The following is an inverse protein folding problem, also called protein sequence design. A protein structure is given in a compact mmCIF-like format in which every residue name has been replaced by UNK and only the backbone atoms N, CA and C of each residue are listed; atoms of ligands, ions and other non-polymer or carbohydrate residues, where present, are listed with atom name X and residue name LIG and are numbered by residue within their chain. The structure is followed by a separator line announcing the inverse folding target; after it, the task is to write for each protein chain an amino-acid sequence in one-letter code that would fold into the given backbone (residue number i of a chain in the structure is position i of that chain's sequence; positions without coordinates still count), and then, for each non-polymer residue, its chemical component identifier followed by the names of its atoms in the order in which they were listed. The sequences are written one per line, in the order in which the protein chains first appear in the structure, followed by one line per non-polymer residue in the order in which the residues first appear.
data_IF_972964825800
#
_entry.id   IF_972964825800
#
_cell.length_a   1.000
_cell.length_b   1.000
_cell.length_c   1.000
_cell.angle_alpha   90.00
_cell.angle_beta   90.00
_cell.angle_gamma   90.00
#
_symmetry.space_group_name_H-M   'P 1'
#
loop_
_entity.id
_entity.type
_entity.pdbx_description
1 polymer ?
#
# COMPACT_ATOMS: atom_id res chain seq x y z
N UNK A 1 31.03 61.38 -23.97
CA UNK A 1 31.20 60.01 -24.78
C UNK A 1 30.30 58.94 -24.61
N UNK A 2 29.77 58.36 -25.47
CA UNK A 2 28.36 57.07 -25.34
C UNK A 2 29.14 55.87 -25.79
N UNK A 3 29.94 55.25 -24.63
CA UNK A 3 30.41 53.61 -25.13
C UNK A 3 29.31 52.60 -25.33
N UNK A 4 29.62 52.67 -26.95
CA UNK A 4 29.38 51.84 -27.46
C UNK A 4 29.30 50.34 -27.47
N UNK A 5 28.04 49.66 -26.48
CA UNK A 5 28.81 48.52 -25.78
C UNK A 5 27.72 47.29 -27.35
N UNK A 6 28.81 46.63 -27.58
CA UNK A 6 28.80 46.03 -28.65
C UNK A 6 28.07 44.43 -28.04
N UNK A 7 26.79 44.56 -28.44
CA UNK A 7 26.33 43.51 -27.84
C UNK A 7 26.39 42.24 -28.93
N UNK A 8 27.90 41.10 -28.38
CA UNK A 8 27.58 39.94 -29.53
C UNK A 8 26.42 38.95 -29.89
N UNK A 9 25.99 38.86 -31.11
CA UNK A 9 24.67 37.86 -31.17
C UNK A 9 25.35 36.81 -31.11
N UNK A 10 24.48 35.54 -30.55
CA UNK A 10 24.31 34.71 -30.21
C UNK A 10 24.38 34.05 -31.84
N UNK A 11 25.23 32.86 -32.34
CA UNK A 11 24.71 32.25 -33.49
C UNK A 11 23.95 30.84 -33.00
N UNK A 12 23.14 30.39 -34.44
CA UNK A 12 22.10 29.32 -34.07
C UNK A 12 23.15 27.99 -33.72
N UNK A 13 24.42 28.08 -34.39
CA UNK A 13 25.12 27.14 -33.97
C UNK A 13 25.30 27.05 -32.43
N UNK A 14 25.59 27.78 -31.93
CA UNK A 14 26.06 27.61 -30.98
C UNK A 14 25.16 27.43 -29.71
N UNK A 15 23.69 28.27 -30.05
CA UNK A 15 22.28 27.61 -29.85
C UNK A 15 22.12 25.87 -29.59
N UNK A 16 22.63 25.58 -30.90
CA UNK A 16 21.98 24.34 -31.06
C UNK A 16 23.01 23.39 -30.09
N UNK A 17 24.65 23.55 -30.15
CA UNK A 17 25.71 22.71 -29.30
C UNK A 17 24.97 22.73 -28.26
N UNK A 18 24.59 23.78 -27.66
CA UNK A 18 24.19 23.63 -26.17
C UNK A 18 22.94 22.96 -26.00
N UNK A 19 22.07 22.80 -26.80
CA UNK A 19 20.52 21.88 -26.71
C UNK A 19 20.85 20.93 -26.39
N UNK A 20 22.03 20.67 -27.44
CA UNK A 20 22.26 19.06 -27.66
C UNK A 20 23.00 18.51 -26.45
N UNK A 21 24.28 19.29 -25.84
CA UNK A 21 24.76 18.63 -24.67
C UNK A 21 23.79 18.78 -23.59
N UNK A 22 22.92 19.44 -23.32
CA UNK A 22 21.79 19.08 -22.22
C UNK A 22 21.12 17.98 -22.86
N UNK A 23 20.68 17.88 -23.90
CA UNK A 23 19.90 16.25 -24.11
C UNK A 23 20.60 15.12 -24.23
N UNK A 24 21.93 15.60 -23.81
CA UNK A 24 22.35 14.01 -23.75
C UNK A 24 22.78 13.88 -22.22
N UNK A 25 23.05 15.03 -21.35
CA UNK A 25 22.99 15.02 -19.95
C UNK A 25 22.06 14.69 -19.73
N UNK A 26 20.68 15.29 -20.02
CA UNK A 26 19.50 14.86 -19.50
C UNK A 26 19.62 13.07 -19.73
N UNK A 27 19.62 12.48 -20.77
CA UNK A 27 19.38 11.18 -21.05
C UNK A 27 19.59 10.31 -20.10
N UNK A 28 21.15 10.66 -19.83
CA UNK A 28 21.87 9.56 -18.99
C UNK A 28 21.21 10.16 -17.62
N UNK A 29 20.66 10.95 -16.64
CA UNK A 29 19.94 11.15 -15.87
C UNK A 29 19.00 10.86 -15.49
N UNK A 30 17.99 11.12 -16.37
CA UNK A 30 16.46 10.61 -16.14
C UNK A 30 16.11 9.71 -16.07
N UNK A 31 16.94 8.51 -16.34
CA UNK A 31 16.41 6.95 -15.93
C UNK A 31 17.16 6.88 -14.38
N UNK A 32 18.28 7.17 -13.76
CA UNK A 32 19.31 7.13 -12.75
C UNK A 32 17.55 7.72 -11.10
N UNK A 33 17.61 8.91 -11.70
CA UNK A 33 16.48 9.97 -11.24
C UNK A 33 15.36 8.98 -10.63
N UNK A 34 14.82 9.08 -12.00
CA UNK A 34 13.53 7.55 -11.93
C UNK A 34 13.56 6.38 -10.86
N UNK A 35 14.46 5.85 -10.32
CA UNK A 35 15.31 5.32 -9.80
C UNK A 35 15.23 5.17 -8.18
N UNK A 36 15.94 6.47 -8.41
CA UNK A 36 16.23 7.07 -7.26
C UNK A 36 14.76 7.83 -6.31
N UNK A 37 13.53 8.17 -7.03
CA UNK A 37 12.54 8.74 -7.09
C UNK A 37 11.87 7.16 -6.12
N UNK A 38 11.85 6.25 -6.81
CA UNK A 38 10.56 4.92 -6.80
C UNK A 38 11.74 4.75 -5.30
N UNK A 39 13.33 4.26 -4.94
CA UNK A 39 13.79 4.22 -3.75
C UNK A 39 13.09 5.16 -2.65
N UNK A 40 13.42 6.24 -2.70
CA UNK A 40 13.24 7.00 -1.47
C UNK A 40 10.88 6.77 -1.38
N UNK A 41 10.40 6.71 -2.20
CA UNK A 41 8.98 6.33 -1.75
C UNK A 41 8.57 4.71 -1.70
N UNK A 42 9.59 3.84 -1.71
CA UNK A 42 9.83 2.51 -0.96
C UNK A 42 10.27 2.73 0.41
N UNK A 43 11.22 3.63 0.57
CA UNK A 43 11.62 4.05 2.32
C UNK A 43 10.53 4.85 3.23
N UNK A 44 9.67 5.87 2.28
CA UNK A 44 8.61 6.55 2.78
C UNK A 44 7.28 5.24 2.76
N UNK A 45 7.06 4.26 2.24
CA UNK A 45 5.77 3.69 2.83
C UNK A 45 6.45 2.44 3.81
N UNK A 46 8.04 2.13 3.48
CA UNK A 46 8.43 1.29 4.93
C UNK A 46 8.47 2.03 6.08
N UNK A 47 8.77 3.74 6.16
CA UNK A 47 8.45 4.08 7.57
C UNK A 47 6.93 4.36 8.18
N UNK A 48 5.81 4.85 7.12
CA UNK A 48 4.43 4.27 7.33
C UNK A 48 4.10 3.42 8.19
N UNK A 49 4.81 2.26 7.47
CA UNK A 49 4.09 0.20 7.73
C UNK A 49 4.65 0.97 9.09
N UNK A 50 6.20 0.86 9.60
CA UNK A 50 6.59 1.29 10.83
C UNK A 50 6.23 2.18 12.07
N UNK A 51 5.54 3.43 11.36
CA UNK A 51 4.61 3.98 12.12
C UNK A 51 3.41 3.51 12.66
N UNK A 52 2.52 2.68 12.08
CA UNK A 52 1.34 1.68 11.95
C UNK A 52 1.61 0.54 12.61
N UNK A 53 2.78 -0.08 12.66
CA UNK A 53 3.18 -0.88 13.67
C UNK A 53 3.27 -0.46 15.00
N UNK A 54 3.96 0.35 15.41
CA UNK A 54 3.79 1.26 16.64
C UNK A 54 2.07 1.47 16.69
N UNK A 55 1.61 2.23 16.25
CA UNK A 55 -0.06 2.45 16.49
C UNK A 55 -0.28 1.26 17.05
N UNK A 56 -0.30 0.01 16.07
CA UNK A 56 -0.78 -1.51 16.13
C UNK A 56 -0.54 -1.99 17.40
N UNK A 57 0.32 -2.00 18.03
CA UNK A 57 0.82 -2.01 19.36
C UNK A 57 1.04 -1.42 20.63
N UNK A 58 0.64 -0.23 20.22
CA UNK A 58 -0.30 0.87 21.22
C UNK A 58 -1.26 0.27 21.89
N UNK A 59 -2.15 0.21 20.36
CA UNK A 59 -3.54 -0.25 20.64
C UNK A 59 -3.85 -1.57 21.26
N UNK A 60 -2.80 -2.52 20.82
CA UNK A 60 -3.27 -3.56 21.94
C UNK A 60 -2.50 -3.94 22.99
N UNK A 61 -2.04 -2.88 23.75
CA UNK A 61 -1.47 -2.41 24.82
C UNK A 61 -2.61 -2.13 26.07
N UNK A 62 -3.48 -1.08 25.13
CA UNK A 62 -4.08 -0.87 25.77
C UNK A 62 -6.25 -1.61 25.31
N UNK A 63 -5.96 -2.47 24.97
CA UNK A 63 -7.16 -3.66 24.66
C UNK A 63 -6.67 -4.57 25.33
N UNK A 64 -6.16 -5.08 25.48
CA UNK A 64 -6.18 -6.50 26.34
C UNK A 64 -5.22 -7.26 25.41
N UNK A 65 -4.49 -6.90 25.44
CA UNK A 65 -3.41 -7.82 23.59
C UNK A 65 -4.56 -7.85 22.50
N UNK A 66 -6.05 -7.13 22.47
CA UNK A 66 -6.28 -7.48 21.36
C UNK A 66 -6.01 -6.67 20.13
N UNK A 67 -5.47 -7.38 18.76
CA UNK A 67 -5.58 -6.72 17.59
C UNK A 67 -6.85 -5.89 17.17
N UNK A 68 -6.56 -4.73 16.21
CA UNK A 68 -8.13 -4.31 15.41
C UNK A 68 -8.51 -5.77 14.77
N UNK A 69 -9.91 -5.51 14.74
CA UNK A 69 -10.46 -6.82 13.95
C UNK A 69 -10.24 -6.81 12.82
N UNK A 70 -9.73 -7.56 12.10
CA UNK A 70 -9.48 -7.16 10.69
C UNK A 70 -11.30 -7.43 9.73
N UNK A 71 -11.59 -7.43 8.87
CA UNK A 71 -12.81 -7.20 7.75
C UNK A 71 -12.90 -8.60 6.75
N UNK A 72 -11.57 -8.50 6.86
CA UNK A 72 -11.29 -9.97 6.07
C UNK A 72 -10.87 -11.14 7.22
N UNK A 73 -11.77 -12.13 7.55
CA UNK A 73 -11.22 -13.18 8.12
C UNK A 73 -11.99 -14.36 7.80
N UNK A 74 -11.60 -15.34 7.03
CA UNK A 74 -11.82 -16.59 6.18
C UNK A 74 -12.80 -17.31 7.26
N UNK A 75 -11.81 -17.03 8.41
CA UNK A 75 -12.58 -18.10 9.30
C UNK A 75 -13.80 -17.96 10.16
N UNK A 76 -14.06 -17.08 10.08
CA UNK A 76 -15.51 -16.37 11.03
C UNK A 76 -16.50 -16.27 9.95
N UNK A 77 -15.72 -15.52 8.36
CA UNK A 77 -16.74 -15.18 7.79
C UNK A 77 -16.40 -15.84 6.08
N UNK A 78 -17.05 -17.28 6.52
CA UNK A 78 -16.47 -17.90 5.14
C UNK A 78 -17.04 -16.82 3.63
N UNK A 79 -16.31 -16.72 2.46
CA UNK A 79 -16.64 -16.46 1.40
C UNK A 79 -16.73 -14.78 1.72
N UNK A 80 -15.89 -14.43 2.95
CA UNK A 80 -15.09 -12.86 3.03
C UNK A 80 -14.24 -12.66 1.86
N UNK A 81 -14.56 -11.41 1.28
CA UNK A 81 -13.60 -10.62 -0.13
C UNK A 81 -12.81 -10.29 0.52
N UNK A 82 -11.07 -10.56 0.19
CA UNK A 82 -9.98 -10.07 0.52
C UNK A 82 -9.81 -9.11 0.20
N UNK A 83 -10.45 -7.99 -0.60
CA UNK A 83 -10.48 -6.73 -1.07
C UNK A 83 -11.17 -6.31 0.51
N UNK A 84 -11.66 -6.78 1.39
CA UNK A 84 -12.36 -5.80 2.51
C UNK A 84 -10.46 -5.20 3.61
N UNK A 85 -9.60 -6.43 3.08
CA UNK A 85 -8.59 -6.24 3.93
C UNK A 85 -7.87 -4.77 4.27
N UNK A 86 -8.32 -3.36 2.97
CA UNK A 86 -7.66 -2.47 2.77
C UNK A 86 -8.33 -1.46 3.22
N UNK A 87 -9.88 -1.56 3.83
CA UNK A 87 -11.03 -1.04 3.99
C UNK A 87 -10.80 -1.05 5.46
N UNK A 88 -11.29 0.48 5.53
CA UNK A 88 -11.11 1.50 6.97
C UNK A 88 -11.98 1.71 7.73
N UNK A 89 -13.07 2.50 7.02
CA UNK A 89 -14.05 2.90 7.45
C UNK A 89 -15.46 1.87 6.52
N UNK A 90 -16.23 1.94 7.04
CA UNK A 90 -17.65 1.49 6.10
C UNK A 90 -18.58 3.20 6.31
N UNK A 91 -19.00 3.51 4.89
CA UNK A 91 -19.65 4.73 4.88
C UNK A 91 -20.49 4.81 4.75
N UNK A 92 -21.59 3.84 5.27
CA UNK A 92 -22.76 3.30 5.71
C UNK A 92 -24.13 4.00 5.13
N UNK A 93 -24.36 4.19 3.69
CA UNK A 93 -25.64 5.13 3.74
C UNK A 93 -25.20 6.82 3.64
N UNK A 94 -23.95 7.00 3.47
CA UNK A 94 -23.32 8.29 3.64
C UNK A 94 -22.75 8.17 1.74
N UNK A 95 -23.19 9.04 0.90
CA UNK A 95 -22.67 10.15 -0.25
C UNK A 95 -21.30 10.00 -0.46
N UNK A 96 -20.62 9.85 -1.77
CA UNK A 96 -19.82 10.20 -2.10
C UNK A 96 -18.75 11.84 -1.81
N UNK A 97 -17.81 12.01 -1.25
CA UNK A 97 -17.58 12.93 -1.04
C UNK A 97 -17.61 13.74 0.68
N UNK A 98 -18.74 12.78 1.38
CA UNK A 98 -18.82 13.06 2.96
C UNK A 98 -17.61 12.43 3.58
N UNK A 99 -17.61 12.99 5.10
CA UNK A 99 -16.82 12.37 6.08
C UNK A 99 -17.05 11.25 6.27
N UNK A 100 -16.57 10.09 6.77
CA UNK A 100 -16.94 8.79 7.30
C UNK A 100 -17.19 8.58 8.61
N UNK A 101 -18.26 7.81 8.87
CA UNK A 101 -18.84 7.44 10.28
C UNK A 101 -17.40 6.96 11.02
N UNK A 102 -16.55 7.70 11.93
CA UNK A 102 -15.72 7.03 12.69
C UNK A 102 -15.76 5.93 13.68
N UNK A 103 -17.14 5.78 13.76
CA UNK A 103 -17.75 4.59 15.00
C UNK A 103 -17.69 3.52 14.04
N UNK A 104 -17.52 3.51 12.83
CA UNK A 104 -17.40 1.71 11.79
C UNK A 104 -16.40 1.88 11.45
N UNK A 105 -16.03 1.28 12.10
CA UNK A 105 -14.36 1.22 12.06
C UNK A 105 -14.05 -0.01 11.51
N UNK A 106 -13.15 -0.94 10.49
CA UNK A 106 -12.52 -1.88 10.11
C UNK A 106 -10.80 -1.80 10.42
N UNK A 107 -10.37 -2.68 10.08
CA UNK A 107 -8.92 -3.33 10.34
C UNK A 107 -8.31 -1.89 11.14
N UNK A 108 -7.15 -1.37 10.36
CA UNK A 108 -6.06 -0.13 10.83
C UNK A 108 -7.10 1.14 11.02
N UNK A 109 -8.69 1.21 10.77
CA UNK A 109 -8.99 2.02 11.35
C UNK A 109 -9.25 2.81 12.77
N UNK A 110 -9.43 1.44 13.57
CA UNK A 110 -9.53 1.47 14.97
C UNK A 110 -7.80 2.12 15.41
N UNK A 111 -6.81 2.74 14.55
CA UNK A 111 -5.80 3.44 14.88
C UNK A 111 -6.28 4.93 14.69
N UNK A 112 -7.09 5.17 13.78
CA UNK A 112 -7.37 6.68 13.98
C UNK A 112 -8.72 7.23 14.92
N UNK A 113 -8.11 8.52 15.10
CA UNK A 113 -7.26 9.13 15.42
C UNK A 113 -6.43 9.38 16.95
N UNK A 114 -6.65 8.49 17.93
CA UNK A 114 -6.03 8.01 18.92
C UNK A 114 -4.09 7.86 19.03
N UNK A 115 -4.11 6.56 17.83
CA UNK A 115 -2.75 5.87 17.96
C UNK A 115 -2.55 6.88 16.62
N UNK A 116 -2.93 6.82 15.64
CA UNK A 116 -2.05 7.28 14.08
C UNK A 116 -2.95 8.73 13.95
N UNK A 117 -2.58 10.07 14.33
CA UNK A 117 -3.56 11.41 14.36
C UNK A 117 -3.19 11.78 12.46
N UNK A 118 -2.36 11.34 12.19
CA UNK A 118 -2.15 11.71 10.71
C UNK A 118 -2.79 10.50 9.49
N UNK A 119 -3.81 10.96 8.59
CA UNK A 119 -4.39 9.76 7.74
C UNK A 119 -3.35 9.69 6.63
N UNK A 120 -2.22 10.27 6.32
CA UNK A 120 -1.54 10.03 5.49
C UNK A 120 -0.73 9.23 5.37
N UNK A 121 -0.56 8.29 6.76
CA UNK A 121 0.06 7.20 7.39
C UNK A 121 -0.62 6.07 6.35
N UNK A 122 -1.65 6.16 6.12
CA UNK A 122 -2.31 4.89 5.62
C UNK A 122 -2.33 4.67 4.18
N UNK A 123 -1.47 5.15 3.36
CA UNK A 123 -1.35 5.46 2.07
C UNK A 123 0.24 5.47 2.12
N UNK A 124 0.80 4.40 0.72
CA UNK A 124 1.82 4.35 0.39
C UNK A 124 2.16 5.02 -0.96
N UNK A 125 3.15 6.54 -0.78
CA UNK A 125 3.28 7.19 -1.81
C UNK A 125 3.45 6.56 -3.45
N UNK A 126 3.96 5.12 -3.17
CA UNK A 126 3.67 4.98 -4.72
C UNK A 126 2.53 4.19 -5.49
N UNK A 127 1.78 3.92 -4.76
CA UNK A 127 0.81 3.71 -4.91
C UNK A 127 -0.07 4.65 -5.89
N UNK A 128 -0.40 4.27 -7.50
CA UNK A 128 -0.89 5.01 -8.71
C UNK A 128 -2.21 5.10 -8.71
N UNK A 129 -3.17 3.88 -8.26
CA UNK A 129 -4.63 4.05 -8.21
C UNK A 129 -4.94 2.96 -7.68
N UNK A 130 -5.96 2.89 -6.47
CA UNK A 130 -7.16 1.57 -6.28
C UNK A 130 -8.05 1.39 -7.40
N UNK A 131 -8.00 0.77 -7.93
CA UNK A 131 -9.11 0.14 -8.38
C UNK A 131 -10.62 -0.19 -7.89
N UNK A 132 -11.64 0.04 -7.87
CA UNK A 132 -13.24 -0.64 -7.43
C UNK A 132 -13.26 -1.97 -8.22
N UNK A 133 -13.39 -3.07 -7.17
CA UNK A 133 -13.89 -4.15 -7.91
C UNK A 133 -15.08 -4.51 -8.87
N UNK A 134 -15.96 -2.60 -8.85
CA UNK A 134 -17.56 -2.90 -9.84
C UNK A 134 -17.29 -1.88 -10.85
N UNK A 135 -15.53 -1.97 -11.45
CA UNK A 135 -14.99 -1.39 -12.51
C UNK A 135 -14.98 0.14 -12.78
N UNK A 136 -15.09 0.96 -11.61
CA UNK A 136 -14.38 2.61 -11.36
C UNK A 136 -12.96 2.32 -11.41
N UNK A 137 -12.27 3.26 -11.58
CA UNK A 137 -10.90 3.52 -11.14
C UNK A 137 -10.77 4.74 -10.20
N UNK A 138 -10.45 4.28 -9.30
CA UNK A 138 -10.42 5.40 -7.64
C UNK A 138 -9.10 6.48 -8.22
N UNK A 139 -9.81 7.38 -8.13
CA UNK A 139 -8.49 8.34 -8.19
C UNK A 139 -7.15 7.85 -7.12
N UNK A 140 -6.38 7.89 -7.73
CA UNK A 140 -5.39 7.72 -6.72
C UNK A 140 -5.41 8.91 -5.04
N UNK A 141 -5.16 8.15 -4.16
CA UNK A 141 -5.18 8.45 -3.07
C UNK A 141 -4.67 9.58 -2.62
N UNK A 142 -4.08 10.83 -3.46
CA UNK A 142 -3.61 11.77 -3.61
C UNK A 142 -4.95 12.52 -3.38
N UNK A 143 -5.89 12.68 -4.42
CA UNK A 143 -7.18 13.00 -4.31
C UNK A 143 -8.45 13.31 -3.13
N UNK A 144 -7.82 12.15 -2.63
CA UNK A 144 -8.62 11.92 -1.25
C UNK A 144 -7.88 12.74 0.13
N UNK A 145 -6.70 12.75 -0.31
CA UNK A 145 -5.95 13.35 0.62
C UNK A 145 -5.56 14.65 0.57
N UNK A 146 -5.83 15.44 -1.01
CA UNK A 146 -5.74 16.98 -1.43
C UNK A 146 -6.93 17.71 -1.84
N UNK A 147 -7.84 16.74 -1.16
CA UNK A 147 -9.82 17.66 -1.68
C UNK A 147 -9.31 18.41 -0.44
N UNK A 148 -8.86 19.77 -0.51
CA UNK A 148 -9.22 21.13 0.36
C UNK A 148 -10.73 21.56 0.91
N UNK A 149 -11.55 20.77 0.23
CA UNK A 149 -13.12 21.07 0.72
C UNK A 149 -13.35 19.78 1.78
N UNK A 150 -12.93 18.98 1.73
CA UNK A 150 -13.30 18.11 2.62
C UNK A 150 -12.50 16.77 3.90
N UNK A 151 -12.82 17.21 5.21
CA UNK A 151 -11.47 16.28 5.95
C UNK A 151 -11.58 15.16 5.59
N UNK A 152 -10.26 14.47 5.85
CA UNK A 152 -10.25 12.85 5.95
C UNK A 152 -10.42 12.74 7.10
N UNK A 153 -10.99 11.47 7.42
CA UNK A 153 -11.54 10.43 6.31
C UNK A 153 -13.34 10.88 5.73
N UNK A 154 -12.99 10.87 3.95
CA UNK A 154 -13.98 10.83 3.27
C UNK A 154 -13.91 9.70 2.78
N UNK A 155 -15.62 9.47 2.30
CA UNK A 155 -16.26 8.24 1.94
C UNK A 155 -16.25 8.80 0.46
N UNK A 156 -15.84 6.78 -0.36
CA UNK A 156 -15.49 6.79 -1.79
C UNK A 156 -16.26 5.33 -1.96
N UNK A 157 -17.26 5.41 -3.30
CA UNK A 157 -18.06 4.08 -3.29
C UNK A 157 -18.64 3.69 -1.93
N UNK A 158 -18.97 4.50 -0.86
CA UNK A 158 -19.54 3.55 0.40
C UNK A 158 -18.51 3.39 1.61
N UNK A 159 -16.57 3.78 1.44
CA UNK A 159 -16.12 3.28 1.99
C UNK A 159 -14.76 4.14 2.13
N UNK A 160 -14.18 3.87 3.04
CA UNK A 160 -12.87 4.66 3.26
C UNK A 160 -11.78 3.61 3.47
N UNK A 161 -10.84 3.22 1.93
CA UNK A 161 -9.86 2.33 1.83
C UNK A 161 -8.41 3.04 2.23
N UNK A 162 -7.43 2.44 2.33
CA UNK A 162 -6.02 2.67 3.05
C UNK A 162 -5.14 2.15 1.51
N UNK A 163 -3.59 2.26 1.55
CA UNK A 163 -2.76 1.75 0.60
C UNK A 163 -2.10 0.79 1.03
N UNK A 164 -2.30 -0.35 2.15
CA UNK A 164 -2.00 -1.20 2.80
C UNK A 164 -2.97 -2.26 3.26
N UNK A 165 -2.68 -3.56 2.67
CA UNK A 165 -3.44 -5.28 3.49
C UNK A 165 -3.55 -5.22 5.02
N UNK A 166 -4.62 -5.23 5.90
CA UNK A 166 -4.42 -5.50 7.18
C UNK A 166 -4.80 -6.77 7.10
N UNK A 167 -3.79 -7.47 7.83
CA UNK A 167 -4.18 -9.33 7.52
C UNK A 167 -3.16 -9.58 8.70
N UNK A 168 -3.46 -10.28 9.96
CA UNK A 168 -2.65 -10.45 11.24
C UNK A 168 -2.33 -12.19 11.27
N UNK A 169 -1.38 -12.50 10.37
CA UNK A 169 -0.87 -13.45 10.77
C UNK A 169 -0.45 -14.18 11.39
N UNK A 170 -1.28 -15.51 12.34
CA UNK A 170 -0.76 -16.23 13.64
C UNK A 170 0.54 -16.93 12.63
N UNK A 171 1.31 -17.78 14.09
CA UNK A 171 1.97 -18.52 13.78
C UNK A 171 1.36 -20.52 13.17
N UNK A 172 -0.10 -20.03 13.52
CA UNK A 172 -0.74 -21.42 13.49
C UNK A 172 -0.75 -21.51 11.98
N UNK A 173 -0.48 -23.07 11.52
CA UNK A 173 -1.06 -23.25 10.36
C UNK A 173 -3.01 -23.18 10.01
N UNK A 174 -3.99 -23.21 9.23
CA UNK A 174 -5.02 -23.16 9.03
C UNK A 174 -5.56 -24.98 9.13
N UNK A 175 -6.46 -24.98 10.45
CA UNK A 175 -6.79 -26.43 10.53
C UNK A 175 -7.45 -27.09 8.81
N UNK A 176 -7.53 -26.29 8.26
CA UNK A 176 -8.17 -27.21 6.87
C UNK A 176 -7.44 -27.98 5.85
N UNK A 177 -7.37 -29.35 5.61
CA UNK A 177 -6.08 -29.38 5.24
C UNK A 177 -5.96 -29.14 3.71
N UNK A 178 -6.72 -28.34 2.45
CA UNK A 178 -6.45 -27.81 1.57
C UNK A 178 -5.30 -26.55 1.65
N UNK A 179 -5.64 -25.37 2.79
CA UNK A 179 -5.41 -24.40 3.09
C UNK A 179 -3.94 -24.19 3.76
N UNK A 180 -4.00 -25.16 4.89
CA UNK A 180 -2.59 -25.72 5.39
C UNK A 180 -1.78 -26.06 4.36
N UNK A 181 -1.87 -27.27 3.42
CA UNK A 181 -1.15 -27.34 2.24
C UNK A 181 -0.96 -26.52 1.40
N UNK A 182 -1.64 -25.23 1.56
CA UNK A 182 -0.94 -23.70 1.02
C UNK A 182 -0.03 -23.28 1.77
N UNK A 183 0.18 -23.65 2.96
CA UNK A 183 0.87 -23.01 4.17
C UNK A 183 0.41 -21.51 4.59
N UNK A 184 -1.44 -21.75 4.25
CA UNK A 184 -2.45 -20.57 5.08
C UNK A 184 -2.19 -20.70 6.75
N UNK A 185 -2.15 -19.58 7.32
CA UNK A 185 -2.17 -19.38 8.56
C UNK A 185 -3.36 -18.70 9.03
N UNK A 186 -3.94 -18.90 9.92
CA UNK A 186 -4.84 -18.53 10.83
C UNK A 186 -5.07 -17.21 11.24
N UNK A 187 -5.47 -16.63 11.74
CA UNK A 187 -6.25 -15.11 11.99
C UNK A 187 -5.62 -14.76 13.14
N UNK A 188 -4.39 -13.92 13.39
CA UNK A 188 -4.23 -13.32 14.98
C UNK A 188 -4.99 -12.49 15.47
N UNK A 189 -5.47 -13.09 17.12
CA UNK A 189 -6.72 -12.27 17.37
C UNK A 189 -5.88 -11.33 18.51
N UNK A 190 -4.54 -11.75 19.36
CA UNK A 190 -3.88 -11.04 20.01
C UNK A 190 -2.42 -10.91 19.72
N UNK A 191 -2.18 -9.52 20.20
CA UNK A 191 -0.51 -9.90 20.27
C UNK A 191 0.28 -10.80 19.96
N UNK A 192 0.59 -11.88 21.26
CA UNK A 192 1.48 -12.97 21.76
C UNK A 192 1.07 -14.15 20.40
N UNK A 193 0.27 -13.65 19.49
CA UNK A 193 0.14 -15.10 18.83
C UNK A 193 0.90 -14.63 16.94
N UNK A 194 1.15 -13.20 16.87
CA UNK A 194 2.10 -13.26 16.16
C UNK A 194 3.33 -13.51 16.04
N UNK A 195 4.03 -13.91 14.90
CA UNK A 195 5.45 -14.07 14.85
C UNK A 195 6.21 -13.12 13.74
N UNK A 196 7.90 -13.39 13.92
CA UNK A 196 8.38 -12.74 13.05
C UNK A 196 8.47 -12.74 11.62
N UNK A 197 8.22 -14.34 11.12
CA UNK A 197 8.41 -14.35 9.95
C UNK A 197 6.67 -14.38 9.19
N UNK A 198 5.88 -14.15 9.66
CA UNK A 198 4.76 -13.35 8.88
C UNK A 198 4.19 -11.96 9.40
N UNK A 199 4.01 -11.70 8.25
CA UNK A 199 3.16 -9.92 7.86
C UNK A 199 1.64 -9.94 8.39
N UNK A 200 1.45 -8.84 9.13
CA UNK A 200 0.73 -8.41 9.59
C UNK A 200 0.27 -7.35 9.16
N UNK A 201 1.01 -6.11 8.58
CA UNK A 201 0.53 -5.15 6.95
C UNK A 201 1.50 -5.58 6.01
N UNK A 202 0.87 -5.44 4.76
CA UNK A 202 1.51 -5.17 3.49
C UNK A 202 1.09 -4.44 2.94
N UNK A 203 2.02 -3.56 1.59
CA UNK A 203 1.49 -3.14 0.26
C UNK A 203 0.06 -3.46 0.02
N UNK A 204 -0.35 -2.74 -1.16
CA UNK A 204 -1.60 -3.43 -1.09
C UNK A 204 -1.46 -4.55 -2.44
N UNK A 205 -1.94 -5.32 -1.89
CA UNK A 205 -2.09 -6.54 -3.15
C UNK A 205 -3.63 -6.83 -3.75
N UNK A 206 -3.65 -6.09 -5.27
CA UNK A 206 -4.86 -6.13 -5.95
C UNK A 206 -4.36 -6.46 -7.17
N UNK A 207 -3.78 -5.96 -8.08
CA UNK A 207 -3.37 -6.87 -9.82
C UNK A 207 -2.16 -6.59 -9.70
N UNK A 208 -1.55 -7.52 -10.78
CA UNK A 208 0.07 -7.12 -10.85
C UNK A 208 -0.12 -5.32 -11.32
N UNK A 209 -0.89 -5.13 -12.33
CA UNK A 209 -0.20 -3.33 -13.06
C UNK A 209 -0.36 -2.28 -11.66
N UNK A 210 -1.03 -2.95 -10.04
CA UNK A 210 -1.67 -1.97 -9.69
C UNK A 210 -0.48 -2.14 -8.33
N UNK A 211 0.37 -3.08 -7.90
CA UNK A 211 1.46 -3.04 -7.29
C UNK A 211 2.28 -1.66 -7.01
N UNK A 212 2.70 -1.39 -5.86
CA UNK A 212 2.72 0.25 -5.83
C UNK A 212 4.45 0.19 -6.00
N UNK A 213 5.30 -1.01 -5.78
CA UNK A 213 6.16 -0.88 -6.12
C UNK A 213 7.07 -1.64 -7.46
N UNK A 214 7.06 -1.13 -8.59
CA UNK A 214 7.74 -1.45 -9.91
C UNK A 214 8.71 -1.00 -10.33
N UNK A 215 9.60 -1.75 -10.96
CA UNK A 215 10.72 -1.64 -11.43
C UNK A 215 10.32 -1.99 -13.21
N UNK A 216 10.73 -1.20 -14.06
CA UNK A 216 10.19 -1.80 -15.42
C UNK A 216 9.11 -1.82 -15.97
N UNK A 217 8.21 -1.26 -15.78
CA UNK A 217 6.72 -2.10 -15.21
C UNK A 217 6.36 -3.61 -14.63
N UNK A 218 7.67 -3.55 -14.44
CA UNK A 218 6.82 -5.43 -13.26
C UNK A 218 7.23 -4.54 -11.69
N UNK A 219 6.32 -5.85 -10.99
CA UNK A 219 6.36 -5.39 -9.63
C UNK A 219 7.99 -5.97 -9.03
N UNK A 220 8.67 -4.77 -8.09
CA UNK A 220 9.77 -5.52 -7.67
C UNK A 220 9.95 -5.98 -6.25
N UNK A 221 8.93 -5.95 -5.88
CA UNK A 221 8.62 -6.31 -4.33
C UNK A 221 7.43 -5.96 -3.29
N UNK A 222 7.07 -5.99 -2.41
CA UNK A 222 6.46 -5.37 -1.15
C UNK A 222 6.76 -4.81 0.18
N UNK A 223 6.89 -3.64 0.90
CA UNK A 223 6.64 -3.84 1.78
C UNK A 223 6.05 -4.61 2.92
N UNK A 224 6.41 -5.17 3.47
CA UNK A 224 5.54 -5.80 4.92
C UNK A 224 6.03 -5.60 6.07
N UNK A 225 5.38 -5.35 7.01
CA UNK A 225 5.26 -5.23 8.52
C UNK A 225 5.29 -6.13 8.92
N UNK A 226 6.00 -7.27 9.73
CA UNK A 226 5.72 -8.27 10.63
C UNK A 226 5.51 -8.48 11.48
N UNK A 227 5.59 -9.65 12.52
CA UNK A 227 4.51 -9.81 13.40
C UNK A 227 5.75 -9.53 15.26
N UNK A 228 6.50 -9.27 14.85
CA UNK A 228 7.89 -8.63 15.70
C UNK A 228 7.97 -7.06 15.76
N UNK A 229 7.72 -6.49 14.48
CA UNK A 229 7.22 -5.05 14.27
C UNK A 229 8.55 -4.55 13.53
N UNK A 230 9.03 -5.55 12.40
CA UNK A 230 9.92 -5.24 11.68
C UNK A 230 9.40 -4.97 10.42
N UNK A 231 9.88 -4.17 9.72
CA UNK A 231 9.50 -3.61 8.35
C UNK A 231 10.39 -4.18 7.26
N UNK A 232 10.41 -4.92 6.30
CA UNK A 232 11.51 -5.25 5.27
C UNK A 232 10.50 -4.83 3.81
N UNK A 233 11.26 -4.87 2.77
CA UNK A 233 10.71 -5.28 1.11
C UNK A 233 11.09 -6.49 0.77
N UNK A 234 9.83 -7.17 0.98
CA UNK A 234 10.18 -8.77 0.08
C UNK A 234 10.30 -8.96 -0.88
N UNK A 235 11.11 -9.68 -2.04
CA UNK A 235 10.50 -10.08 -2.67
C UNK A 235 10.53 -11.29 -2.94
N UNK A 236 9.96 -12.39 -2.18
CA UNK A 236 10.49 -13.83 -2.26
C UNK A 236 9.52 -14.28 -3.66
N UNK A 237 10.29 -14.56 -4.41
CA UNK A 237 9.89 -15.01 -5.87
C UNK A 237 8.82 -15.98 -5.94
N UNK A 238 8.11 -16.81 -4.58
CA UNK A 238 7.01 -17.06 -5.03
C UNK A 238 5.95 -16.48 -4.84
N UNK A 239 6.14 -15.43 -3.85
CA UNK A 239 4.83 -14.49 -4.23
C UNK A 239 4.66 -13.44 -5.52
N UNK A 240 5.35 -14.06 -6.29
CA UNK A 240 5.88 -12.74 -7.48
C UNK A 240 5.57 -13.53 -8.53
N UNK A 241 4.92 -14.90 -8.87
CA UNK A 241 5.01 -15.68 -9.61
C UNK A 241 3.96 -15.49 -10.51
N UNK A 242 3.60 -14.91 -11.81
CA UNK A 242 3.04 -14.51 -12.51
C UNK A 242 1.32 -15.74 -13.15
N UNK A 243 1.71 -16.88 -12.58
CA UNK A 243 0.54 -17.71 -13.30
C UNK A 243 -0.13 -17.60 -11.98
N UNK A 244 0.74 -17.48 -10.62
CA UNK A 244 -0.50 -17.08 -9.36
C UNK A 244 -1.19 -15.65 -9.39
N UNK A 245 -0.46 -14.74 -10.20
CA UNK A 245 -1.00 -13.67 -9.93
C UNK A 245 -2.32 -13.85 -11.82
N UNK A 246 -2.11 -14.55 -12.74
CA UNK A 246 -3.40 -14.22 -13.15
C UNK A 246 -4.14 -15.64 -13.03
N UNK A 247 -4.47 -16.02 -11.67
CA UNK A 247 -5.97 -16.33 -11.58
C UNK A 247 -6.80 -15.68 -11.19
N UNK A 248 -8.10 -16.05 -12.20
CA UNK A 248 -9.24 -15.32 -12.54
C UNK A 248 -9.76 -14.56 -10.69
N UNK A 249 -10.59 -13.80 -11.10
CA UNK A 249 -11.14 -13.16 -9.84
C UNK A 249 -12.01 -13.82 -8.96
N UNK A 250 -12.70 -15.77 -9.68
CA UNK A 250 -13.15 -16.21 -8.97
C UNK A 250 -12.39 -17.23 -8.18
N UNK A 251 -11.00 -16.69 -8.42
CA UNK A 251 -10.00 -17.34 -7.35
C UNK A 251 -9.79 -16.43 -6.61
N UNK A 252 -9.58 -14.68 -6.48
CA UNK A 252 -8.85 -13.90 -5.86
C UNK A 252 -8.49 -13.92 -4.16
N UNK A 253 -9.23 -14.74 -3.34
CA UNK A 253 -9.10 -15.19 -2.28
C UNK A 253 -8.17 -16.56 -2.18
N UNK A 254 -8.21 -17.45 -2.46
CA UNK A 254 -6.92 -18.57 -3.51
C UNK A 254 -5.33 -17.37 -3.61
N UNK A 255 -5.55 -16.36 -4.03
CA UNK A 255 -4.81 -15.94 -5.05
C UNK A 255 -4.13 -14.96 -3.77
N UNK A 256 -4.53 -14.29 -3.24
CA UNK A 256 -4.45 -13.27 -1.93
C UNK A 256 -3.92 -14.03 -1.26
N UNK A 257 -4.57 -15.01 -0.17
CA UNK A 257 -3.91 -15.52 0.64
C UNK A 257 -2.54 -16.23 0.29
N UNK A 258 -2.53 -16.80 -0.88
CA UNK A 258 -1.15 -17.80 -1.15
C UNK A 258 -0.12 -16.87 -1.17
N UNK A 259 -0.27 -15.44 -2.06
CA UNK A 259 0.46 -14.03 -2.39
C UNK A 259 0.92 -14.16 -0.43
N UNK A 260 0.36 -13.24 0.44
CA UNK A 260 0.73 -13.35 1.49
C UNK A 260 1.35 -13.98 2.48
N UNK A 261 0.92 -15.43 2.03
CA UNK A 261 1.64 -16.91 2.92
C UNK A 261 2.85 -16.77 2.84
N UNK A 262 3.17 -16.92 1.09
CA UNK A 262 4.81 -17.00 0.87
C UNK A 262 5.50 -15.75 1.25
N UNK A 263 5.34 -14.76 1.13
CA UNK A 263 6.07 -13.41 1.61
C UNK A 263 6.88 -13.82 2.74
N UNK A 264 8.12 -13.46 2.70
CA UNK A 264 8.78 -14.10 4.25
C UNK A 264 9.86 -12.27 4.24
N UNK A 265 10.54 -12.16 4.76
CA UNK A 265 11.29 -11.16 5.56
C UNK A 265 12.65 -10.67 4.73
#
# INVERSE_FOLDING_TARGET
EMNNIRIKGFTLIELLVVIAIIAILAALLLPALSQSKEKAKRISCANNLRQIGIGLFLYANDNEDELPLPAFDPEKRPGANPWYAYVIFEGAGRSEGQPADLEQHWNLGYLYPKYIPDGRLFYCPSLPQLFDPSGGAEPAMKKYYESKNVPWPMVYHGRVRMGYNYFPQSGVLSTNPKEKNLGWTRVARKQFQLVADRSIVTDVIYTWETLPHTSNKNPSGLNALWGDGHVTFSTTPKAFDRNLWALPPSLDMIKWRTIVSFLRP
#
